data_IF_714434513573
#
_entry.id   IF_714434513573
#
_cell.length_a   1.000
_cell.length_b   1.000
_cell.length_c   1.000
_cell.angle_alpha   90.00
_cell.angle_beta   90.00
_cell.angle_gamma   90.00
#
_symmetry.space_group_name_H-M   'P 1'
#
loop_
_entity.id
_entity.type
_entity.pdbx_description
1 polymer ?
#
# COMPACT_ATOMS: atom_id res chain seq x y z
N UNK A 1 -7.73 -6.83 -41.57
CA UNK A 1 -6.52 -7.65 -40.80
C UNK A 1 -5.22 -7.02 -40.52
N UNK A 2 -5.74 -6.48 -39.04
CA UNK A 2 -5.26 -6.44 -38.20
C UNK A 2 -3.69 -7.36 -37.47
N UNK A 3 -3.11 -6.46 -36.80
CA UNK A 3 -3.25 -5.46 -35.24
C UNK A 3 -2.36 -6.53 -34.64
N UNK A 4 -0.95 -5.25 -34.09
CA UNK A 4 -0.85 -4.53 -33.70
C UNK A 4 -0.40 -5.33 -31.51
N UNK A 5 0.41 -4.60 -31.22
CA UNK A 5 1.41 -5.17 -29.92
C UNK A 5 2.09 -3.99 -29.47
N UNK A 6 2.26 -3.15 -29.11
CA UNK A 6 2.96 -2.21 -27.88
C UNK A 6 4.78 -1.90 -28.00
N UNK A 7 4.70 -0.44 -28.77
CA UNK A 7 6.12 0.10 -28.74
C UNK A 7 5.83 1.40 -27.47
N UNK A 8 6.52 1.16 -26.67
CA UNK A 8 6.78 2.59 -26.00
C UNK A 8 8.38 3.50 -26.40
N UNK A 9 7.71 4.24 -27.12
CA UNK A 9 8.28 5.59 -27.49
C UNK A 9 9.90 5.16 -28.07
N UNK A 10 10.50 5.93 -29.15
CA UNK A 10 11.65 5.93 -30.02
C UNK A 10 11.92 8.20 -30.31
N UNK A 11 13.08 7.96 -30.55
CA UNK A 11 14.35 8.65 -30.14
C UNK A 11 14.53 9.89 -30.55
N UNK A 12 15.57 11.00 -29.69
CA UNK A 12 16.45 12.09 -30.45
C UNK A 12 17.48 12.30 -29.90
N UNK A 13 18.49 11.91 -29.97
CA UNK A 13 19.27 12.22 -31.17
C UNK A 13 19.79 13.48 -31.82
N UNK A 14 20.34 14.65 -31.00
CA UNK A 14 21.25 15.68 -31.38
C UNK A 14 21.77 16.08 -30.32
N UNK A 15 22.93 15.85 -29.51
CA UNK A 15 24.37 16.43 -29.70
C UNK A 15 24.11 17.05 -27.80
N UNK A 16 25.17 16.04 -27.49
CA UNK A 16 26.82 16.88 -26.41
C UNK A 16 26.49 18.34 -25.83
N UNK A 17 27.12 18.88 -24.94
CA UNK A 17 28.17 18.54 -23.15
C UNK A 17 28.14 19.70 -23.32
N UNK A 18 27.63 20.09 -21.77
CA UNK A 18 28.22 19.93 -20.38
C UNK A 18 27.60 19.85 -19.20
N UNK A 19 27.13 18.56 -18.86
CA UNK A 19 27.53 18.60 -17.41
C UNK A 19 27.60 19.34 -16.24
N UNK A 20 26.19 19.02 -15.35
CA UNK A 20 25.42 19.58 -13.99
C UNK A 20 24.45 20.06 -14.07
N UNK A 21 24.08 21.15 -14.99
CA UNK A 21 23.13 22.14 -14.83
C UNK A 21 22.03 21.55 -15.48
N UNK A 22 22.11 20.39 -16.31
CA UNK A 22 21.53 19.89 -17.00
C UNK A 22 20.37 19.02 -16.52
N UNK A 23 20.14 18.21 -15.73
CA UNK A 23 18.72 17.46 -14.74
C UNK A 23 17.37 18.57 -14.99
N UNK A 24 17.58 19.87 -14.54
CA UNK A 24 16.61 20.33 -14.60
C UNK A 24 16.22 21.30 -16.34
N UNK A 25 17.45 21.21 -16.79
CA UNK A 25 16.74 21.41 -18.19
C UNK A 25 16.01 20.74 -19.37
N UNK A 26 15.95 19.74 -19.07
CA UNK A 26 15.81 18.86 -20.39
C UNK A 26 13.83 19.01 -20.31
N UNK A 27 13.47 19.81 -19.85
CA UNK A 27 12.16 20.21 -20.38
C UNK A 27 12.18 21.46 -21.64
N UNK A 28 11.60 21.59 -22.50
CA UNK A 28 11.59 22.89 -24.17
C UNK A 28 11.05 24.12 -23.13
N UNK A 29 11.44 25.22 -22.93
CA UNK A 29 11.10 26.52 -22.13
C UNK A 29 9.30 26.41 -22.25
N UNK A 30 9.00 25.71 -22.84
CA UNK A 30 7.38 25.49 -23.25
C UNK A 30 6.89 24.58 -21.66
N UNK A 31 7.52 23.23 -21.84
CA UNK A 31 7.32 22.30 -20.86
C UNK A 31 7.63 23.05 -19.20
N UNK A 32 8.58 23.69 -19.82
CA UNK A 32 8.73 24.19 -17.64
C UNK A 32 8.21 25.34 -17.65
N UNK A 33 7.63 26.28 -18.81
CA UNK A 33 6.97 27.25 -18.81
C UNK A 33 4.89 26.48 -18.13
N UNK A 34 4.97 25.35 -18.86
CA UNK A 34 3.64 24.65 -18.66
C UNK A 34 3.49 23.99 -17.23
N UNK A 35 5.06 23.54 -16.66
CA UNK A 35 5.08 23.10 -15.45
C UNK A 35 5.68 23.91 -13.95
N UNK A 36 5.28 25.60 -14.03
CA UNK A 36 5.67 26.37 -13.52
C UNK A 36 4.31 26.50 -13.01
N UNK A 37 3.05 26.53 -13.47
CA UNK A 37 2.26 26.79 -12.97
C UNK A 37 1.40 25.08 -12.84
N UNK A 38 2.19 24.37 -12.05
CA UNK A 38 1.93 22.87 -12.02
C UNK A 38 1.82 22.37 -10.17
N UNK A 39 0.49 22.15 -9.81
CA UNK A 39 0.63 21.61 -9.06
C UNK A 39 0.63 19.58 -8.72
N UNK A 40 2.12 19.36 -8.62
CA UNK A 40 1.82 17.86 -8.57
C UNK A 40 1.14 17.13 -7.54
N UNK A 41 0.41 16.29 -7.35
CA UNK A 41 -0.23 15.19 -6.47
C UNK A 41 0.17 13.73 -6.93
N UNK A 42 0.54 13.04 -5.44
CA UNK A 42 1.10 11.36 -5.72
C UNK A 42 -0.12 11.00 -4.66
N UNK A 43 -0.55 9.79 -5.13
CA UNK A 43 -1.75 9.30 -4.34
C UNK A 43 -1.25 7.99 -4.65
N UNK A 44 -1.07 7.31 -3.86
CA UNK A 44 -0.97 5.84 -2.68
C UNK A 44 -2.38 5.35 -2.26
N UNK A 45 -3.00 4.89 -3.76
CA UNK A 45 -4.18 4.78 -3.30
C UNK A 45 -4.00 2.85 -2.80
N UNK A 46 -3.76 2.22 -1.59
CA UNK A 46 -2.72 1.15 -1.16
C UNK A 46 -4.69 0.10 -0.97
N UNK A 47 -4.20 -0.96 -1.05
CA UNK A 47 -5.18 -2.00 -0.25
C UNK A 47 -5.51 -2.04 1.11
N UNK A 48 -4.55 -1.85 2.07
CA UNK A 48 -4.82 -1.15 3.00
C UNK A 48 -5.08 -0.22 4.03
N UNK A 49 -3.82 0.60 3.09
CA UNK A 49 -3.80 2.09 3.77
C UNK A 49 -3.73 3.01 2.10
N UNK A 50 -4.06 4.18 2.26
CA UNK A 50 -3.43 5.13 1.41
C UNK A 50 -3.20 6.31 1.69
N UNK A 51 -2.53 6.89 1.02
CA UNK A 51 -0.83 7.60 1.13
C UNK A 51 -1.39 9.12 0.54
N UNK A 52 -0.95 10.41 0.44
CA UNK A 52 -1.03 11.70 -0.59
C UNK A 52 -0.28 12.64 0.27
N UNK A 53 0.88 12.78 -1.37
CA UNK A 53 2.07 13.92 -0.79
C UNK A 53 1.64 14.72 -2.36
N UNK A 54 2.24 15.98 -1.83
CA UNK A 54 2.07 16.90 -2.96
C UNK A 54 3.18 17.84 -3.13
N UNK A 55 3.30 18.39 -4.13
CA UNK A 55 4.46 19.38 -3.96
C UNK A 55 4.38 20.44 -5.70
N UNK A 56 4.70 21.50 -5.58
CA UNK A 56 4.85 22.96 -6.74
C UNK A 56 5.98 22.45 -7.07
N UNK A 57 6.32 22.78 -8.43
CA UNK A 57 7.77 22.60 -9.71
C UNK A 57 8.51 23.84 -8.99
N UNK A 58 8.57 24.54 -8.05
CA UNK A 58 9.23 25.53 -7.35
C UNK A 58 10.08 25.25 -6.33
N UNK A 59 9.10 23.89 -5.42
CA UNK A 59 9.40 23.56 -4.41
C UNK A 59 10.19 22.03 -4.27
N UNK A 60 9.57 21.34 -5.61
CA UNK A 60 10.15 20.31 -5.84
C UNK A 60 12.15 20.18 -6.15
N UNK A 61 12.62 21.38 -7.21
CA UNK A 61 13.40 22.00 -6.83
C UNK A 61 14.28 21.77 -5.57
N UNK A 62 13.87 21.67 -4.09
CA UNK A 62 14.66 21.58 -3.36
C UNK A 62 14.06 20.75 -2.15
N UNK A 63 13.62 19.84 -2.61
CA UNK A 63 13.41 18.42 -1.82
C UNK A 63 12.52 18.72 -1.14
N UNK A 64 11.17 19.68 -1.02
CA UNK A 64 10.37 20.01 -0.16
C UNK A 64 8.99 19.29 -0.86
N UNK A 65 9.02 18.06 -0.53
CA UNK A 65 8.01 17.48 -0.76
C UNK A 65 6.85 17.06 0.52
N UNK A 66 5.91 17.78 0.40
CA UNK A 66 4.71 17.39 1.21
C UNK A 66 4.10 16.77 1.41
N UNK A 67 3.98 15.68 2.37
CA UNK A 67 3.48 14.32 2.88
C UNK A 67 1.57 14.67 3.68
N UNK A 68 0.91 14.37 3.13
CA UNK A 68 -1.10 14.64 3.98
C UNK A 68 -0.50 13.87 5.43
N UNK A 69 -0.40 14.39 6.08
CA UNK A 69 -0.23 13.46 7.56
C UNK A 69 -1.26 13.75 8.83
N UNK A 70 -2.18 14.81 8.69
CA UNK A 70 -3.15 15.25 9.63
C UNK A 70 -4.64 14.07 8.32
N UNK A 71 -5.61 13.60 9.08
CA UNK A 71 -6.50 12.60 8.63
C UNK A 71 -7.63 12.98 9.77
N UNK A 72 -8.67 13.01 9.53
CA UNK A 72 -9.91 13.17 10.17
C UNK A 72 -10.60 11.83 11.01
N UNK A 73 -10.90 11.65 11.72
CA UNK A 73 -11.00 10.61 12.67
C UNK A 73 -9.67 10.52 13.49
N UNK A 74 -8.64 11.13 13.67
CA UNK A 74 -7.40 10.85 14.32
C UNK A 74 -6.79 11.50 14.68
N UNK A 75 -6.40 11.89 16.35
CA UNK A 75 -5.36 12.71 16.66
C UNK A 75 -4.11 12.58 16.49
N UNK A 76 -3.67 11.53 15.71
CA UNK A 76 -2.52 11.53 15.73
C UNK A 76 -1.81 11.73 14.14
N UNK A 77 -0.83 12.01 13.91
CA UNK A 77 0.07 12.57 12.80
C UNK A 77 0.14 10.91 11.87
N UNK A 78 -0.61 10.42 10.85
CA UNK A 78 0.06 9.28 10.33
C UNK A 78 0.35 9.72 8.67
N UNK A 79 1.39 8.91 8.25
CA UNK A 79 1.95 9.33 7.31
C UNK A 79 1.23 8.62 6.11
N UNK A 80 -0.35 7.60 6.10
CA UNK A 80 -0.94 6.79 5.94
C UNK A 80 -2.51 6.99 6.56
N UNK A 81 -3.46 6.95 5.63
CA UNK A 81 -5.14 6.87 6.13
C UNK A 81 -5.28 5.19 6.10
N UNK A 82 -6.07 4.18 6.64
CA UNK A 82 -6.81 3.20 6.15
C UNK A 82 -7.90 3.46 5.23
N UNK A 83 -7.56 2.19 4.52
CA UNK A 83 -8.64 2.30 2.71
C UNK A 83 -9.64 1.74 3.50
N UNK A 84 -10.72 2.10 4.18
CA UNK A 84 -11.50 1.83 4.65
C UNK A 84 -13.32 3.08 4.29
N UNK A 85 -14.38 1.84 4.48
CA UNK A 85 -15.31 3.08 4.41
C UNK A 85 -16.70 2.49 4.97
N UNK A 86 -16.97 2.75 5.74
CA UNK A 86 -18.39 2.43 6.19
C UNK A 86 -19.62 3.24 5.86
N UNK A 87 -21.12 2.49 5.80
CA UNK A 87 -22.03 3.83 5.04
C UNK A 87 -23.19 3.45 6.10
N UNK A 88 -23.36 4.88 6.60
CA UNK A 88 -24.42 4.90 7.57
C UNK A 88 -25.56 5.08 7.33
N UNK A 89 -27.17 4.57 7.25
CA UNK A 89 -28.34 4.88 7.12
C UNK A 89 -28.45 6.30 6.97
N UNK A 90 -29.51 6.20 5.93
CA UNK A 90 -29.58 8.18 5.92
C UNK A 90 -28.34 8.96 5.77
N UNK A 91 -27.38 8.90 5.54
CA UNK A 91 -26.42 9.44 5.15
C UNK A 91 -25.58 9.65 3.64
N UNK A 92 -26.00 10.59 2.96
CA UNK A 92 -25.37 10.61 1.48
C UNK A 92 -23.55 10.30 1.31
N UNK A 93 -23.19 10.63 2.28
CA UNK A 93 -21.37 10.36 2.07
C UNK A 93 -20.97 9.36 3.14
N UNK A 94 -20.27 8.69 2.91
CA UNK A 94 -19.55 7.39 3.67
C UNK A 94 -18.49 7.91 4.27
N UNK A 95 -18.56 7.46 5.84
CA UNK A 95 -17.42 7.70 6.77
C UNK A 95 -16.27 6.89 6.15
N UNK A 96 -14.77 7.07 6.10
CA UNK A 96 -13.63 6.60 5.43
C UNK A 96 -12.19 6.47 6.54
N UNK A 97 -11.40 6.00 6.14
CA UNK A 97 -10.27 6.50 7.00
C UNK A 97 -10.28 6.08 8.32
N UNK A 98 -9.54 6.66 9.51
CA UNK A 98 -9.57 6.56 10.69
C UNK A 98 -11.16 7.07 11.00
N UNK A 99 -11.98 7.35 10.35
CA UNK A 99 -13.59 7.97 10.86
C UNK A 99 -14.25 6.37 11.05
N UNK A 100 -13.59 5.18 10.25
CA UNK A 100 -14.06 3.90 9.99
C UNK A 100 -13.46 3.00 11.77
N UNK A 101 -14.20 2.95 12.25
CA UNK A 101 -14.12 1.92 13.61
C UNK A 101 -13.77 0.35 12.74
N UNK A 102 -12.98 -0.49 13.47
CA UNK A 102 -12.45 -1.76 12.41
C UNK A 102 -13.12 -2.99 13.08
N UNK A 103 -14.79 -3.13 12.53
CA UNK A 103 -15.84 -3.88 13.01
C UNK A 103 -16.12 -4.77 11.95
N UNK A 104 -17.00 -5.29 11.72
CA UNK A 104 -17.62 -6.26 10.67
C UNK A 104 -18.32 -5.86 10.01
N UNK A 105 -18.70 -4.36 10.26
CA UNK A 105 -19.64 -3.54 9.07
C UNK A 105 -18.46 -2.44 7.83
N UNK A 106 -17.38 -2.78 8.44
CA UNK A 106 -16.19 -1.66 7.62
C UNK A 106 -16.15 -2.85 6.83
N UNK A 107 -16.25 -2.04 5.49
CA UNK A 107 -15.73 -1.91 4.03
C UNK A 107 -14.30 -2.16 3.65
N UNK A 108 -13.37 -3.32 3.59
CA UNK A 108 -12.48 -3.37 2.78
C UNK A 108 -11.98 -3.97 2.37
N UNK A 109 -10.52 -3.94 1.69
CA UNK A 109 -10.35 -4.47 0.03
C UNK A 109 -11.01 -5.01 -0.80
N UNK A 110 -11.23 -4.01 -0.87
CA UNK A 110 -12.80 -3.63 -2.48
C UNK A 110 -11.60 -2.73 -3.79
N UNK A 111 -10.71 -2.58 -2.77
CA UNK A 111 -9.54 -2.46 -4.13
C UNK A 111 -9.42 -3.63 -4.71
N UNK A 112 -9.41 -4.91 -4.10
CA UNK A 112 -8.89 -5.93 -5.10
C UNK A 112 -9.87 -6.51 -5.46
N UNK A 113 -11.22 -6.37 -5.43
CA UNK A 113 -12.47 -6.85 -6.17
C UNK A 113 -12.89 -6.05 -7.56
N UNK A 114 -11.62 -5.13 -7.97
CA UNK A 114 -11.30 -4.39 -9.61
C UNK A 114 -11.23 -5.87 -10.42
N UNK A 115 -10.19 -6.54 -9.83
CA UNK A 115 -10.06 -7.98 -10.42
C UNK A 115 -11.04 -8.49 -11.12
N UNK A 116 -11.10 -9.76 -12.09
CA UNK A 116 -11.93 -10.93 -12.04
C UNK A 116 -11.75 -11.94 -11.70
N UNK A 117 -12.32 -12.76 -11.11
CA UNK A 117 -12.42 -13.89 -10.38
C UNK A 117 -11.15 -15.20 -10.90
N UNK A 118 -11.75 -15.28 -12.10
CA UNK A 118 -10.41 -15.57 -13.04
C UNK A 118 -8.84 -15.09 -12.92
N UNK A 119 -8.94 -13.84 -12.86
CA UNK A 119 -7.53 -13.30 -12.44
C UNK A 119 -7.27 -13.53 -11.27
N UNK A 120 -7.81 -14.07 -10.44
CA UNK A 120 -7.69 -13.74 -8.60
C UNK A 120 -6.91 -15.11 -8.13
N UNK A 121 -5.87 -15.13 -7.57
CA UNK A 121 -5.48 -16.56 -7.01
C UNK A 121 -6.87 -16.85 -6.37
N UNK A 122 -6.79 -18.28 -6.00
CA UNK A 122 -7.66 -19.32 -5.65
C UNK A 122 -7.79 -18.87 -3.94
N UNK A 123 -6.58 -18.86 -3.29
CA UNK A 123 -6.61 -18.37 -1.79
C UNK A 123 -7.07 -17.00 -1.57
N UNK A 124 -7.34 -15.86 -2.73
CA UNK A 124 -7.79 -14.43 -2.34
C UNK A 124 -9.08 -14.94 -2.79
N UNK A 125 -9.95 -15.93 -3.72
CA UNK A 125 -11.30 -15.66 -3.91
C UNK A 125 -11.80 -16.10 -2.63
N UNK A 126 -10.88 -16.78 -2.35
CA UNK A 126 -12.08 -18.10 -0.97
C UNK A 126 -11.28 -17.25 0.26
N UNK A 127 -10.79 -15.50 0.55
CA UNK A 127 -10.13 -15.45 1.92
C UNK A 127 -11.38 -14.64 2.26
N UNK A 128 -11.45 -15.19 3.72
CA UNK A 128 -12.76 -14.46 4.36
C UNK A 128 -13.45 -12.74 4.60
N UNK A 129 -12.27 -12.19 4.03
CA UNK A 129 -12.01 -10.79 4.16
C UNK A 129 -12.99 -10.25 2.51
N UNK A 130 -12.04 -11.14 1.52
CA UNK A 130 -13.14 -10.91 0.33
C UNK A 130 -14.42 -11.36 0.18
N UNK A 131 -14.60 -12.53 1.07
CA UNK A 131 -15.91 -12.72 1.39
C UNK A 131 -16.68 -11.85 1.58
N UNK A 132 -16.47 -11.02 2.72
CA UNK A 132 -16.88 -10.35 3.47
C UNK A 132 -17.31 -8.80 2.61
N UNK A 133 -16.25 -8.54 2.01
CA UNK A 133 -16.55 -7.67 1.34
C UNK A 133 -17.42 -7.59 0.49
N UNK A 134 -17.39 -8.78 -0.18
CA UNK A 134 -18.42 -9.22 -1.56
C UNK A 134 -19.95 -8.90 -1.04
N UNK A 135 -19.86 -9.35 0.53
CA UNK A 135 -21.63 -10.12 0.99
C UNK A 135 -21.73 -8.12 1.08
N UNK A 136 -20.70 -7.57 1.78
CA UNK A 136 -21.06 -5.78 2.66
C UNK A 136 -21.36 -5.10 0.72
N UNK A 137 -20.66 -5.37 -0.38
CA UNK A 137 -20.95 -4.59 -1.60
C UNK A 137 -22.62 -4.99 -1.96
N UNK A 138 -22.72 -6.10 -1.64
CA UNK A 138 -24.56 -6.83 -2.55
C UNK A 138 -25.32 -6.49 -1.07
N UNK A 139 -25.28 -6.22 0.23
CA UNK A 139 -25.95 -5.99 0.86
C UNK A 139 -25.94 -3.94 0.95
N UNK A 140 -25.04 -3.34 0.49
CA UNK A 140 -25.07 -2.09 -0.03
C UNK A 140 -26.01 -2.01 -1.57
N UNK A 141 -25.58 -3.05 -2.24
CA UNK A 141 -26.29 -2.33 -3.73
C UNK A 141 -25.29 -2.00 -4.40
N UNK A 142 -23.63 -1.90 -3.59
CA UNK A 142 -22.66 -1.26 -4.83
C UNK A 142 -21.89 -2.27 -5.39
N UNK A 143 -21.33 -1.36 -6.58
CA UNK A 143 -20.10 -1.94 -6.74
C UNK A 143 -18.61 -1.83 -6.11
N UNK A 144 -17.54 -2.53 -6.40
CA UNK A 144 -16.68 -2.26 -6.24
C UNK A 144 -15.91 -0.88 -6.47
N UNK A 145 -16.10 -0.69 -7.55
CA UNK A 145 -16.02 0.77 -8.62
C UNK A 145 -16.80 1.72 -7.65
N UNK A 146 -17.99 1.94 -7.56
CA UNK A 146 -18.89 2.73 -7.11
C UNK A 146 -18.11 2.97 -4.90
N UNK A 147 -17.25 2.14 -4.55
CA UNK A 147 -16.80 2.60 -3.04
C UNK A 147 -15.49 2.67 -3.06
N UNK A 148 -14.61 2.47 -4.55
CA UNK A 148 -13.26 3.14 -4.84
C UNK A 148 -13.73 4.54 -5.35
N UNK A 149 -14.58 4.88 -6.23
CA UNK A 149 -14.79 6.52 -6.51
C UNK A 149 -15.60 6.96 -4.73
N UNK A 150 -16.16 6.46 -4.33
CA UNK A 150 -16.40 7.21 -2.52
C UNK A 150 -15.41 7.36 -1.72
N UNK A 151 -14.38 6.43 -1.48
CA UNK A 151 -13.29 6.59 -1.19
C UNK A 151 -12.60 7.75 -1.67
N UNK A 152 -11.76 7.66 -2.82
CA UNK A 152 -11.02 8.26 -3.72
C UNK A 152 -12.05 9.75 -3.54
N UNK A 153 -13.45 10.01 -3.40
CA UNK A 153 -13.78 11.75 -3.51
C UNK A 153 -13.81 11.93 -2.14
N UNK A 154 -13.70 11.27 -1.22
CA UNK A 154 -13.53 11.84 0.20
C UNK A 154 -12.22 11.96 0.74
N UNK A 155 -11.04 11.23 0.30
CA UNK A 155 -9.70 11.83 0.08
C UNK A 155 -9.29 12.51 -0.58
N UNK A 156 -9.47 13.12 -1.90
CA UNK A 156 -9.50 14.00 -2.65
C UNK A 156 -9.93 15.63 -2.22
N UNK A 157 -11.33 15.51 -1.70
CA UNK A 157 -11.88 16.79 -0.69
C UNK A 157 -11.10 17.08 0.35
N UNK A 158 -10.48 15.74 0.87
CA UNK A 158 -9.52 16.30 2.24
C UNK A 158 -8.11 16.47 1.67
N UNK A 159 -7.64 15.43 0.67
CA UNK A 159 -6.36 16.32 -0.15
C UNK A 159 -6.17 18.09 -0.03
N UNK A 160 -7.42 18.25 -1.24
CA UNK A 160 -7.76 20.04 -1.51
C UNK A 160 -7.74 20.59 0.01
N UNK A 161 -8.46 20.21 0.32
CA UNK A 161 -8.87 21.12 2.27
C UNK A 161 -7.34 21.74 2.95
N UNK A 162 -6.47 20.26 2.68
CA UNK A 162 -5.23 20.10 3.73
C UNK A 162 -3.94 21.21 3.00
N UNK A 163 -4.03 20.94 1.10
CA UNK A 163 -3.46 21.81 0.40
C UNK A 163 -3.84 23.43 0.72
N UNK A 164 -5.14 23.91 0.64
CA UNK A 164 -5.53 25.11 0.93
C UNK A 164 -5.22 25.65 2.81
N UNK A 165 -5.08 24.71 3.56
CA UNK A 165 -5.21 25.30 5.01
C UNK A 165 -3.50 26.04 5.15
N UNK A 166 -2.47 25.53 3.99
CA UNK A 166 -1.51 26.56 3.77
C UNK A 166 -1.28 27.19 3.05
N UNK A 167 -2.86 27.65 2.33
CA UNK A 167 -2.12 28.61 1.29
C UNK A 167 -3.64 29.55 0.71
N UNK A 168 -3.22 30.58 0.19
CA UNK A 168 -4.62 31.32 -0.34
C UNK A 168 -5.48 30.61 -1.62
N UNK A 169 -6.50 30.47 -1.51
CA UNK A 169 -7.63 29.60 -2.40
C UNK A 169 -7.62 29.82 -3.83
N UNK A 170 -7.42 31.24 -3.79
CA UNK A 170 -7.29 31.43 -5.31
C UNK A 170 -5.68 31.42 -6.06
N UNK A 171 -4.53 30.95 -5.02
CA UNK A 171 -3.25 30.71 -5.74
C UNK A 171 -3.27 28.83 -6.29
N UNK A 172 -3.95 28.45 -5.52
CA UNK A 172 -4.26 26.80 -5.54
C UNK A 172 -5.33 26.93 -6.92
N UNK A 173 -5.89 27.67 -7.43
CA UNK A 173 -7.24 27.71 -8.37
C UNK A 173 -6.19 28.15 -9.72
N UNK A 174 -5.52 28.78 -9.11
CA UNK A 174 -4.48 29.21 -10.38
C UNK A 174 -3.54 27.83 -10.85
N UNK A 175 -3.34 27.05 -10.63
CA UNK A 175 -2.55 25.96 -10.65
C UNK A 175 -3.34 24.42 -11.88
N UNK A 176 -2.53 24.40 -12.56
CA UNK A 176 -2.80 22.82 -13.16
C UNK A 176 -2.65 22.11 -12.24
N UNK A 177 -3.55 20.92 -12.36
CA UNK A 177 -3.30 19.88 -11.63
C UNK A 177 -2.47 18.54 -12.26
N UNK A 178 -1.69 18.09 -11.52
CA UNK A 178 -0.95 17.34 -12.17
C UNK A 178 -0.71 15.86 -11.38
N UNK A 179 -1.88 15.15 -11.37
CA UNK A 179 -1.98 13.76 -10.52
C UNK A 179 -1.51 12.31 -10.99
N UNK A 180 -0.47 11.92 -10.14
CA UNK A 180 -0.39 10.50 -9.92
C UNK A 180 -0.59 9.87 -8.98
N UNK A 181 -1.40 8.96 -9.68
CA UNK A 181 -2.05 7.43 -8.74
C UNK A 181 -1.52 6.15 -8.91
N UNK A 182 -0.97 5.99 -8.07
CA UNK A 182 -0.29 4.06 -8.15
C UNK A 182 -1.14 3.24 -8.52
N UNK A 183 -1.08 1.89 -8.75
CA UNK A 183 -1.63 0.68 -8.99
C UNK A 183 -0.64 -0.47 -9.10
N UNK A 184 -0.73 -1.56 -8.69
CA UNK A 184 -0.46 -2.46 -9.00
C UNK A 184 0.12 -2.87 -10.21
N UNK A 185 1.33 -3.27 -10.06
CA UNK A 185 1.74 -3.82 -11.61
C UNK A 185 1.35 -4.72 -12.42
N UNK A 186 0.80 -5.73 -12.08
CA UNK A 186 0.32 -6.76 -12.65
C UNK A 186 -1.29 -6.90 -12.91
N UNK A 187 -1.85 -6.07 -12.52
CA UNK A 187 -3.15 -5.53 -12.79
C UNK A 187 -3.50 -5.20 -14.37
N UNK A 188 -4.64 -6.08 -15.27
CA UNK A 188 -4.65 -6.11 -16.49
C UNK A 188 -5.61 -4.75 -16.93
N UNK A 189 -5.77 -4.31 -18.21
CA UNK A 189 -6.00 -3.11 -18.54
C UNK A 189 -7.20 -2.39 -18.00
N UNK A 190 -8.33 -3.59 -18.24
CA UNK A 190 -10.15 -3.18 -17.28
C UNK A 190 -9.39 -2.79 -15.88
N UNK A 191 -8.96 -3.28 -15.03
CA UNK A 191 -8.83 -2.95 -14.09
C UNK A 191 -8.11 -1.33 -13.55
N UNK A 192 -7.25 -1.49 -14.28
CA UNK A 192 -6.78 0.35 -14.92
C UNK A 192 -7.68 1.01 -15.51
N UNK A 193 -8.31 0.56 -16.36
CA UNK A 193 -9.35 1.42 -16.75
C UNK A 193 -10.60 1.45 -15.60
N UNK A 194 -10.87 0.48 -14.88
CA UNK A 194 -12.14 1.04 -13.57
C UNK A 194 -11.31 1.70 -12.54
N UNK A 195 -9.86 2.15 -12.51
CA UNK A 195 -9.28 2.80 -11.53
C UNK A 195 -9.56 4.28 -12.10
N UNK A 196 -9.37 4.29 -13.26
CA UNK A 196 -9.68 5.63 -14.20
C UNK A 196 -10.61 6.43 -13.87
N UNK A 197 -11.61 4.93 -14.42
CA UNK A 197 -13.71 6.16 -14.67
C UNK A 197 -13.55 6.35 -12.68
N UNK A 198 -13.37 5.06 -11.89
CA UNK A 198 -12.99 5.67 -10.42
C UNK A 198 -12.71 6.74 -10.16
N UNK A 199 -11.77 7.51 -10.36
CA UNK A 199 -11.25 8.79 -10.11
C UNK A 199 -11.64 9.92 -10.72
N UNK A 200 -12.54 9.53 -12.00
CA UNK A 200 -13.38 10.69 -13.07
C UNK A 200 -14.56 10.98 -11.99
N UNK A 201 -15.17 9.42 -11.33
CA UNK A 201 -16.26 9.78 -10.46
C UNK A 201 -15.81 10.37 -9.18
N UNK A 202 -14.57 10.41 -8.81
CA UNK A 202 -14.48 10.78 -7.30
C UNK A 202 -14.37 12.90 -7.37
N UNK A 203 -14.25 13.45 -8.94
CA UNK A 203 -13.78 14.70 -9.35
C UNK A 203 -12.57 15.22 -9.16
N UNK A 204 -11.64 14.00 -9.07
CA UNK A 204 -10.24 14.27 -9.25
C UNK A 204 -9.91 14.88 -10.71
N UNK A 205 -10.60 14.39 -11.81
CA UNK A 205 -10.51 15.44 -13.25
C UNK A 205 -11.58 16.59 -13.10
N UNK A 206 -12.21 16.49 -12.45
CA UNK A 206 -13.42 18.02 -12.56
C UNK A 206 -12.69 19.26 -13.29
N UNK A 207 -13.47 19.96 -13.50
CA UNK A 207 -13.04 20.90 -14.39
C UNK A 207 -12.32 22.17 -13.67
N UNK A 208 -10.69 22.96 -13.79
CA UNK A 208 -10.94 23.91 -12.84
C UNK A 208 -10.21 24.92 -14.06
N UNK A 209 -10.50 26.35 -13.44
CA UNK A 209 -9.69 27.32 -14.22
C UNK A 209 -8.60 27.77 -15.04
N UNK A 210 -7.69 26.85 -14.24
CA UNK A 210 -6.34 26.74 -14.78
C UNK A 210 -6.29 26.15 -15.56
N UNK A 211 -7.06 25.06 -15.88
CA UNK A 211 -7.18 24.08 -17.21
C UNK A 211 -7.24 23.01 -16.79
N UNK A 212 -7.27 21.53 -17.74
CA UNK A 212 -7.70 20.45 -17.34
C UNK A 212 -6.48 19.48 -16.39
N UNK A 213 -6.83 18.84 -15.28
CA UNK A 213 -6.06 17.63 -15.08
C UNK A 213 -5.83 16.72 -15.34
N UNK A 214 -4.60 16.57 -15.25
CA UNK A 214 -3.81 15.52 -16.14
C UNK A 214 -3.92 14.36 -14.71
N UNK A 215 -3.86 13.22 -15.55
CA UNK A 215 -4.31 12.30 -14.42
C UNK A 215 -3.34 10.69 -14.90
N UNK A 216 -1.79 10.27 -14.68
CA UNK A 216 -1.49 9.00 -15.19
C UNK A 216 -1.48 7.96 -13.73
N UNK A 217 -1.96 7.10 -14.44
CA UNK A 217 -1.37 6.12 -13.39
C UNK A 217 -0.45 5.10 -13.90
N UNK A 218 0.66 4.99 -12.58
CA UNK A 218 2.03 4.45 -12.38
C UNK A 218 2.28 3.31 -11.81
N UNK A 219 3.12 2.26 -12.11
CA UNK A 219 2.44 1.04 -11.42
C UNK A 219 3.37 0.95 -10.06
N UNK A 220 2.98 0.52 -8.91
CA UNK A 220 3.60 0.92 -7.79
C UNK A 220 4.76 0.38 -7.34
N UNK A 221 5.73 -0.57 -7.93
CA UNK A 221 7.12 -0.63 -7.90
C UNK A 221 7.47 0.30 -8.54
N UNK A 222 7.06 0.76 -9.90
CA UNK A 222 8.14 1.88 -10.27
C UNK A 222 8.23 3.05 -9.41
N UNK A 223 7.28 3.63 -8.91
CA UNK A 223 6.85 4.37 -7.86
C UNK A 223 7.87 3.79 -6.70
N UNK A 224 8.05 2.97 -6.40
CA UNK A 224 9.07 2.55 -5.63
C UNK A 224 10.49 2.34 -5.68
N UNK A 225 10.65 1.84 -6.75
CA UNK A 225 11.99 1.79 -7.46
C UNK A 225 12.40 3.29 -8.07
N UNK A 226 12.16 4.33 -8.41
CA UNK A 226 12.06 5.40 -8.66
C UNK A 226 13.00 6.28 -7.27
N UNK A 227 12.13 6.36 -6.35
CA UNK A 227 12.75 6.26 -4.67
C UNK A 227 13.73 5.97 -4.78
N UNK A 228 13.94 4.48 -4.55
CA UNK A 228 14.77 3.83 -3.48
C UNK A 228 16.14 3.99 -4.22
N UNK A 229 15.86 4.52 -5.39
CA UNK A 229 17.32 5.12 -6.91
C UNK A 229 17.24 6.32 -6.54
N UNK A 230 16.75 7.23 -6.53
CA UNK A 230 17.23 8.27 -5.68
C UNK A 230 17.63 8.87 -4.57
N UNK A 231 17.02 7.80 -3.43
CA UNK A 231 17.50 7.88 -1.97
C UNK A 231 19.03 7.40 -2.14
N UNK A 232 19.43 5.84 -2.68
CA UNK A 232 20.45 5.20 -2.43
C UNK A 232 21.77 6.06 -3.36
N UNK A 233 21.41 6.66 -4.31
CA UNK A 233 22.44 7.23 -4.76
C UNK A 233 23.49 6.16 -5.92
N UNK A 234 22.83 5.28 -5.72
CA UNK A 234 24.14 4.51 -7.02
C UNK A 234 23.71 4.78 -8.44
N UNK A 235 24.81 5.33 -8.83
CA UNK A 235 24.69 5.87 -10.30
C UNK A 235 24.66 4.81 -11.08
N UNK A 236 23.32 4.11 -11.86
CA UNK A 236 22.59 2.93 -11.91
C UNK A 236 23.61 2.89 -13.34
N UNK A 237 23.65 2.26 -14.06
CA UNK A 237 24.12 1.88 -15.74
C UNK A 237 23.25 1.29 -16.60
N UNK A 238 23.25 1.49 -17.99
CA UNK A 238 22.83 0.68 -18.72
C UNK A 238 23.29 -0.96 -18.97
N UNK A 239 21.90 -1.44 -18.59
CA UNK A 239 22.78 -2.79 -18.39
C UNK A 239 22.26 -3.68 -17.13
N UNK A 240 22.49 -2.91 -16.13
CA UNK A 240 22.07 -3.18 -15.11
C UNK A 240 20.84 -3.61 -15.02
N UNK A 241 20.41 -4.91 -14.02
CA UNK A 241 19.23 -4.91 -13.44
C UNK A 241 18.69 -5.28 -12.15
N UNK A 242 17.69 -4.34 -11.55
CA UNK A 242 17.53 -4.56 -10.57
C UNK A 242 15.91 -5.04 -10.03
N UNK A 243 15.69 -6.27 -8.84
CA UNK A 243 14.68 -6.20 -8.28
C UNK A 243 14.14 -5.52 -7.51
N UNK A 244 12.83 -5.27 -7.67
CA UNK A 244 11.73 -4.73 -6.37
C UNK A 244 10.93 -5.42 -6.23
N UNK A 245 10.91 -5.71 -4.80
CA UNK A 245 9.85 -6.22 -3.84
C UNK A 245 9.32 -5.24 -3.37
N UNK A 246 7.98 -5.03 -3.87
CA UNK A 246 6.90 -4.17 -3.32
C UNK A 246 5.94 -5.67 -1.92
N UNK A 247 6.47 -5.40 -1.12
CA UNK A 247 5.54 -5.84 0.46
C UNK A 247 4.86 -5.35 1.07
N UNK A 248 3.58 -4.94 0.44
CA UNK A 248 2.38 -4.43 1.16
C UNK A 248 2.00 -4.79 1.92
N UNK A 249 0.86 -4.16 2.26
CA UNK A 249 -0.26 -4.72 3.17
C UNK A 249 -1.23 -5.75 3.07
N UNK A 250 -1.35 -5.82 1.86
CA UNK A 250 -2.39 -6.99 1.36
C UNK A 250 -1.74 -7.84 0.10
N UNK A 251 -0.91 -6.99 -0.92
CA UNK A 251 -0.16 -8.09 -2.17
C UNK A 251 1.51 -7.65 -1.45
N UNK A 252 2.33 -9.00 -2.24
CA UNK A 252 3.76 -8.48 -2.77
C UNK A 252 3.75 -8.94 -3.72
N UNK A 253 4.17 -7.56 -4.56
CA UNK A 253 4.61 -7.83 -6.11
C UNK A 253 6.17 -7.65 -6.31
N UNK A 254 6.90 -8.14 -6.98
CA UNK A 254 7.98 -8.56 -7.27
C UNK A 254 8.32 -8.38 -8.89
N UNK A 255 8.91 -7.27 -9.48
CA UNK A 255 9.54 -7.26 -10.75
C UNK A 255 10.71 -6.61 -11.04
N UNK A 256 11.07 -7.42 -11.99
CA UNK A 256 12.22 -6.96 -12.11
C UNK A 256 12.59 -6.24 -13.51
N UNK A 257 13.53 -5.09 -13.15
CA UNK A 257 13.62 -3.85 -14.23
C UNK A 257 14.96 -4.05 -14.88
N UNK A 258 15.19 -4.34 -16.19
CA UNK A 258 16.28 -3.39 -16.96
C UNK A 258 16.82 -2.41 -17.07
N UNK A 259 18.01 -1.97 -16.80
CA UNK A 259 18.14 -0.46 -17.09
C UNK A 259 18.94 -0.11 -18.68
N UNK A 260 17.87 0.41 -19.67
CA UNK A 260 18.24 0.74 -20.73
C UNK A 260 19.19 1.99 -21.67
N UNK A 261 18.66 3.09 -20.58
CA UNK A 261 18.98 3.90 -20.29
C UNK A 261 19.10 5.01 -18.88
N UNK A 262 20.70 5.59 -18.86
CA UNK A 262 20.12 6.45 -17.67
C UNK A 262 20.13 8.30 -17.86
N UNK A 263 19.84 8.45 -19.27
CA UNK A 263 19.65 9.98 -19.99
C UNK A 263 18.85 9.78 -20.86
N UNK A 264 17.69 10.15 -20.75
CA UNK A 264 16.61 9.67 -19.73
C UNK A 264 17.10 8.56 -18.77
N UNK A 265 16.46 8.65 -17.44
CA UNK A 265 16.18 7.32 -17.32
C UNK A 265 15.47 6.27 -17.86
N UNK A 266 15.43 4.60 -18.40
CA UNK A 266 14.61 4.13 -19.38
C UNK A 266 14.73 2.39 -18.48
N UNK A 267 13.50 2.69 -17.99
CA UNK A 267 13.49 1.04 -17.12
C UNK A 267 12.72 0.26 -17.84
N UNK A 268 13.24 -1.24 -18.41
CA UNK A 268 12.24 -1.79 -19.15
C UNK A 268 12.14 -3.35 -18.32
N UNK A 269 10.93 -3.60 -18.09
CA UNK A 269 11.00 -4.86 -17.46
C UNK A 269 12.10 -6.04 -18.03
N UNK A 270 12.45 -6.67 -17.42
CA UNK A 270 13.49 -7.77 -17.90
C UNK A 270 12.44 -8.82 -18.33
N UNK A 271 11.86 -9.33 -16.90
CA UNK A 271 11.07 -10.64 -16.42
C UNK A 271 10.03 -9.84 -16.38
N UNK A 272 8.41 -10.75 -16.94
CA UNK A 272 7.00 -10.88 -16.53
C UNK A 272 6.95 -10.39 -15.20
N UNK A 273 6.55 -9.36 -14.29
CA UNK A 273 6.76 -9.13 -12.85
C UNK A 273 5.15 -10.69 -12.68
N UNK A 274 5.70 -11.04 -11.04
CA UNK A 274 5.10 -11.96 -10.33
C UNK A 274 4.63 -11.29 -8.97
N UNK A 275 3.01 -11.79 -8.11
CA UNK A 275 2.59 -11.32 -7.32
C UNK A 275 2.03 -12.73 -6.04
N UNK A 276 2.05 -12.06 -5.13
CA UNK A 276 0.90 -13.08 -4.33
C UNK A 276 0.36 -12.14 -2.74
N UNK A 277 -0.98 -12.69 -2.47
CA UNK A 277 -1.46 -12.24 -1.23
C UNK A 277 -0.68 -13.16 -0.30
N UNK A 278 0.34 -12.33 -0.18
CA UNK A 278 1.35 -12.38 1.62
C UNK A 278 1.87 -11.30 1.35
N UNK A 279 0.78 -10.12 1.79
CA UNK A 279 1.32 -8.98 2.38
C UNK A 279 0.82 -8.98 3.40
N UNK A 280 1.15 -8.32 4.56
CA UNK A 280 1.34 -7.93 6.01
C UNK A 280 0.37 -8.28 6.57
N UNK A 281 -0.80 -8.27 5.93
CA UNK A 281 -2.50 -8.82 6.85
C UNK A 281 -2.72 -10.49 6.77
N UNK A 282 -1.76 -11.02 5.71
CA UNK A 282 -1.89 -12.32 5.97
C UNK A 282 -1.20 -12.80 7.50
N UNK A 283 -0.29 -12.09 7.52
CA UNK A 283 0.68 -12.19 9.19
C UNK A 283 -0.34 -12.01 10.18
N UNK A 284 -0.87 -10.54 10.43
CA UNK A 284 -2.27 -9.86 11.23
C UNK A 284 -2.94 -11.24 11.22
N UNK A 285 -3.50 -11.74 10.27
CA UNK A 285 -4.67 -13.23 10.23
C UNK A 285 -3.49 -14.33 11.05
N UNK A 286 -2.57 -14.48 10.68
CA UNK A 286 -1.92 -15.66 11.48
C UNK A 286 -1.42 -15.27 13.35
N UNK A 287 -1.08 -14.17 13.32
CA UNK A 287 -0.90 -14.13 14.64
C UNK A 287 -2.42 -13.70 15.49
N UNK A 288 -3.51 -13.22 15.07
CA UNK A 288 -5.03 -13.49 15.60
C UNK A 288 -5.81 -15.02 15.44
N UNK A 289 -4.82 -16.06 14.61
CA UNK A 289 -5.09 -17.52 14.76
C UNK A 289 -4.14 -17.64 15.72
N UNK A 290 -2.94 -17.63 16.14
CA UNK A 290 -2.17 -18.26 16.89
C UNK A 290 -2.58 -18.17 18.67
N UNK A 291 -3.03 -16.50 18.55
CA UNK A 291 -3.78 -15.50 19.75
C UNK A 291 -5.26 -16.41 20.06
N UNK A 292 -5.72 -17.25 19.43
CA UNK A 292 -6.71 -17.25 19.54
C UNK A 292 -6.70 -19.00 19.57
N UNK A 293 -5.43 -19.61 19.24
CA UNK A 293 -5.31 -20.75 19.61
C UNK A 293 -5.02 -21.10 21.01
N UNK A 294 -4.22 -20.35 21.21
CA UNK A 294 -3.51 -20.12 22.60
C UNK A 294 -4.42 -19.85 23.64
N UNK A 295 -5.54 -19.14 23.65
CA UNK A 295 -6.53 -19.05 24.30
C UNK A 295 -8.11 -19.61 24.48
N UNK A 296 -7.87 -20.42 23.37
CA UNK A 296 -9.14 -21.34 23.55
C UNK A 296 -10.43 -21.12 23.41
N UNK A 297 -11.14 -21.82 23.94
CA UNK A 297 -12.41 -21.09 23.81
C UNK A 297 -12.95 -19.68 24.66
N UNK A 298 -12.12 -19.31 25.27
CA UNK A 298 -12.13 -18.08 25.86
C UNK A 298 -12.27 -16.97 24.85
N UNK A 299 -11.44 -17.39 23.44
CA UNK A 299 -10.91 -16.41 22.35
C UNK A 299 -12.62 -15.33 22.04
N UNK A 300 -13.71 -17.05 21.43
CA UNK A 300 -14.78 -16.06 21.57
C UNK A 300 -15.60 -15.09 22.53
N UNK A 301 -15.05 -15.05 24.37
CA UNK A 301 -15.83 -13.59 24.66
C UNK A 301 -14.58 -12.07 24.63
N UNK A 302 -13.68 -12.44 24.19
CA UNK A 302 -13.72 -11.07 23.95
C UNK A 302 -13.94 -10.11 23.08
N UNK A 303 -14.81 -9.24 23.72
CA UNK A 303 -15.14 -7.67 22.47
C UNK A 303 -14.39 -7.77 21.44
N UNK A 304 -14.89 -7.57 20.33
CA UNK A 304 -14.47 -6.99 18.92
C UNK A 304 -13.58 -5.67 19.35
N UNK A 305 -13.92 -4.87 19.98
CA UNK A 305 -12.80 -3.38 20.66
C UNK A 305 -11.70 -4.12 20.94
N UNK A 306 -11.58 -5.36 21.79
CA UNK A 306 -10.26 -5.41 22.47
C UNK A 306 -10.00 -6.41 21.76
N UNK A 307 -10.29 -7.61 20.66
CA UNK A 307 -9.64 -7.45 19.72
C UNK A 307 -8.88 -6.84 18.67
N UNK A 308 -9.61 -5.76 18.49
CA UNK A 308 -8.65 -4.87 17.59
C UNK A 308 -8.07 -4.24 18.26
N UNK A 309 -7.84 -3.50 19.83
CA UNK A 309 -6.73 -3.28 20.51
C UNK A 309 -5.41 -4.31 20.29
N UNK A 310 -5.54 -5.42 20.36
CA UNK A 310 -4.24 -6.37 20.77
C UNK A 310 -4.44 -6.00 19.26
N UNK A 311 -4.83 -6.23 18.35
CA UNK A 311 -4.15 -5.92 16.52
C UNK A 311 -3.30 -4.63 16.41
N UNK A 312 -4.00 -3.63 16.52
CA UNK A 312 -3.88 -2.44 16.33
C UNK A 312 -2.88 -1.57 17.39
N UNK A 313 -3.00 -1.69 18.77
CA UNK A 313 -2.55 -1.11 19.40
C UNK A 313 -1.17 -1.96 19.94
N UNK A 314 -1.46 -3.23 20.43
CA UNK A 314 -0.12 -4.06 20.64
C UNK A 314 0.89 -4.77 19.63
N UNK A 315 -0.10 -5.13 18.59
CA UNK A 315 0.50 -6.16 17.30
C UNK A 315 1.19 -5.16 16.48
N UNK A 316 0.35 -4.27 15.64
CA UNK A 316 0.56 -3.18 14.62
C UNK A 316 2.07 -2.51 15.01
N UNK A 317 1.23 -2.26 16.30
CA UNK A 317 2.48 -0.40 16.37
C UNK A 317 3.61 -1.32 17.40
N UNK A 318 3.65 -2.37 18.07
CA UNK A 318 4.73 -2.79 18.79
C UNK A 318 5.37 -3.94 18.59
N UNK A 319 4.39 -5.33 18.63
CA UNK A 319 5.49 -6.63 18.10
C UNK A 319 5.82 -6.67 16.66
N UNK A 320 4.73 -6.07 15.90
CA UNK A 320 5.02 -6.30 14.69
C UNK A 320 6.18 -5.17 13.47
N UNK A 321 5.89 -4.04 14.02
CA UNK A 321 7.01 -3.11 13.62
C UNK A 321 8.61 -3.05 14.24
N UNK A 322 8.64 -4.08 15.38
CA UNK A 322 10.16 -4.27 15.89
C UNK A 322 10.10 -5.60 15.92
N UNK A 323 9.41 -6.51 14.98
CA UNK A 323 9.93 -7.69 15.11
C UNK A 323 11.29 -7.47 13.62
N UNK A 324 11.94 -8.80 14.79
CA UNK A 324 14.05 -8.86 13.75
C UNK A 324 14.02 -9.90 14.19
N UNK A 325 14.26 -10.82 13.07
CA UNK A 325 14.92 -11.88 13.40
C UNK A 325 16.63 -12.08 13.72
N UNK A 326 17.34 -10.67 13.94
CA UNK A 326 18.53 -11.20 14.12
C UNK A 326 18.86 -11.34 15.89
N UNK A 327 17.96 -11.37 16.54
CA UNK A 327 17.78 -11.54 17.74
C UNK A 327 17.25 -12.77 18.64
N UNK A 328 18.00 -13.89 18.79
CA UNK A 328 17.38 -15.35 19.10
C UNK A 328 16.90 -15.42 20.43
N UNK A 329 17.06 -14.34 20.98
CA UNK A 329 16.57 -14.32 22.56
C UNK A 329 15.59 -13.15 22.76
N UNK A 330 15.07 -12.84 21.62
CA UNK A 330 13.67 -11.13 21.54
C UNK A 330 12.75 -12.52 21.81
N UNK A 331 11.91 -11.44 22.76
CA UNK A 331 10.35 -11.51 23.41
C UNK A 331 9.80 -10.96 22.70
N UNK A 332 8.03 -11.14 22.58
CA UNK A 332 7.17 -10.58 22.75
C UNK A 332 5.79 -10.82 23.40
N UNK A 333 5.74 -9.12 24.01
CA UNK A 333 4.40 -9.78 25.10
C UNK A 333 3.30 -9.10 24.97
N UNK A 334 2.19 -9.90 24.54
CA UNK A 334 1.15 -9.71 24.62
C UNK A 334 0.76 -9.43 25.68
N UNK A 335 -0.09 -8.46 26.32
CA UNK A 335 -0.88 -8.32 27.31
C UNK A 335 -2.58 -8.82 26.83
N UNK A 336 -3.60 -9.17 27.55
CA UNK A 336 -4.62 -9.84 27.73
C UNK A 336 -5.36 -9.94 28.94
N UNK A 337 -4.47 -8.49 29.58
CA UNK A 337 -5.45 -8.12 30.79
C UNK A 337 -6.50 -7.19 30.06
N UNK A 338 -7.81 -7.31 31.69
CA UNK A 338 -8.98 -6.92 30.95
C UNK A 338 -9.74 -8.08 30.19
N UNK A 339 -9.28 -8.84 29.31
CA UNK A 339 -9.68 -10.30 28.65
C UNK A 339 -10.58 -10.80 30.01
N UNK A 340 -11.57 -12.44 29.15
CA UNK A 340 -12.14 -13.14 30.14
C UNK A 340 -11.77 -13.97 30.60
N UNK A 341 -9.70 -14.15 30.45
CA UNK A 341 -9.67 -15.20 31.45
C UNK A 341 -9.34 -14.45 32.61
N UNK A 342 -9.28 -15.63 33.73
CA UNK A 342 -9.07 -15.52 34.83
C UNK A 342 -8.41 -16.54 35.67
N UNK A 343 -8.59 -16.10 37.20
CA UNK A 343 -7.74 -17.30 38.10
C UNK A 343 -6.42 -17.82 37.53
N UNK A 344 -6.46 -19.25 37.68
CA UNK A 344 -5.39 -20.13 36.72
C UNK A 344 -4.62 -19.75 35.66
N UNK A 345 -5.69 -19.70 34.54
CA UNK A 345 -6.15 -18.96 32.74
C UNK A 345 -4.66 -18.40 32.36
N UNK A 346 -4.88 -17.15 33.58
CA UNK A 346 -4.05 -15.93 33.30
C UNK A 346 -2.27 -16.61 33.93
N UNK A 347 -1.75 -17.98 34.65
CA UNK A 347 -0.54 -18.62 35.03
C UNK A 347 -0.48 -19.84 33.98
N UNK A 348 -1.21 -20.10 33.26
CA UNK A 348 -1.00 -21.48 32.30
C UNK A 348 0.30 -21.08 31.49
N UNK A 349 0.84 -22.10 31.92
CA UNK A 349 2.11 -22.77 31.24
C UNK A 349 2.19 -23.66 30.82
N UNK A 350 1.00 -24.50 30.67
CA UNK A 350 1.59 -26.19 30.27
C UNK A 350 1.29 -26.26 28.65
N UNK A 351 1.17 -24.90 28.01
CA UNK A 351 1.12 -24.97 26.46
C UNK A 351 1.50 -23.39 26.47
N UNK A 352 2.52 -23.82 24.97
CA UNK A 352 3.12 -22.41 24.53
C UNK A 352 2.10 -21.68 23.37
N UNK A 353 2.35 -20.35 23.66
CA UNK A 353 3.21 -19.39 24.06
C UNK A 353 2.65 -19.66 25.75
N UNK A 354 3.74 -19.68 26.55
CA UNK A 354 3.13 -19.56 27.92
C UNK A 354 2.59 -17.96 28.22
N UNK A 355 1.31 -18.26 28.99
CA UNK A 355 0.51 -17.13 29.76
C UNK A 355 1.35 -16.86 31.14
N UNK A 356 1.70 -15.57 31.55
CA UNK A 356 1.84 -15.69 32.86
C UNK A 356 1.55 -14.39 33.22
N UNK A 357 0.83 -14.04 34.09
CA UNK A 357 0.43 -12.94 35.03
C UNK A 357 -0.81 -12.12 33.80
N UNK A 358 -1.42 -12.95 33.14
CA UNK A 358 -1.80 -12.79 32.02
C UNK A 358 -1.63 -11.87 30.97
N UNK A 359 -0.49 -12.16 30.92
CA UNK A 359 0.82 -11.66 29.21
C UNK A 359 1.22 -12.88 28.91
N UNK A 360 0.78 -13.17 27.23
CA UNK A 360 0.80 -14.35 26.33
C UNK A 360 2.98 -13.81 26.11
N UNK A 361 3.65 -15.18 26.10
CA UNK A 361 4.80 -14.64 26.22
C UNK A 361 5.27 -15.36 24.69
N UNK A 362 5.92 -14.61 23.57
CA UNK A 362 5.51 -15.19 22.23
C UNK A 362 7.62 -15.21 22.45
N UNK A 363 8.44 -16.10 21.88
CA UNK A 363 9.67 -16.04 21.85
C UNK A 363 9.75 -17.09 20.99
N UNK A 364 11.30 -16.38 20.08
CA UNK A 364 11.45 -17.38 18.53
C UNK A 364 12.19 -18.58 19.11
N UNK A 365 12.85 -18.92 19.96
CA UNK A 365 13.32 -20.47 20.46
C UNK A 365 12.10 -21.44 20.20
N UNK A 366 11.03 -20.98 20.39
CA UNK A 366 9.65 -21.70 20.49
C UNK A 366 8.97 -22.31 18.52
N UNK A 367 8.97 -20.96 17.94
CA UNK A 367 8.33 -20.90 16.81
C UNK A 367 9.47 -21.09 15.57
N UNK A 368 10.49 -20.48 15.74
CA UNK A 368 11.39 -20.65 14.59
C UNK A 368 12.75 -21.47 14.71
N UNK A 369 12.43 -23.00 15.36
CA UNK A 369 13.56 -23.39 15.56
C UNK A 369 13.20 -25.07 14.61
N UNK A 370 12.21 -24.63 14.33
CA UNK A 370 12.13 -25.63 12.78
C UNK A 370 13.23 -25.78 11.92
N UNK A 371 13.55 -26.81 11.64
CA UNK A 371 14.40 -27.01 9.97
C UNK A 371 13.87 -26.71 8.95
N UNK A 372 13.95 -25.16 8.44
CA UNK A 372 13.34 -24.81 7.44
C UNK A 372 14.82 -24.97 6.22
N UNK A 373 14.80 -26.35 5.97
CA UNK A 373 15.64 -26.29 4.95
C UNK A 373 15.24 -25.52 3.56
N UNK A 374 16.36 -24.22 3.77
CA UNK A 374 15.81 -23.75 2.06
C UNK A 374 16.92 -24.18 1.03
N UNK A 375 16.24 -24.63 0.11
CA UNK A 375 16.60 -25.34 -0.75
C UNK A 375 17.69 -23.77 -1.27
N UNK A 376 18.86 -24.02 -1.46
CA UNK A 376 19.48 -22.81 -2.13
C UNK A 376 19.27 -22.84 -3.58
N UNK A 377 18.74 -21.75 -3.53
CA UNK A 377 18.03 -21.25 -5.02
C UNK A 377 19.65 -21.55 -6.36
N UNK A 378 19.34 -22.50 -7.16
CA UNK A 378 19.73 -22.54 -7.96
C UNK A 378 19.01 -22.01 -9.43
N UNK A 379 19.68 -21.32 -10.18
CA UNK A 379 19.34 -20.55 -10.85
C UNK A 379 18.09 -20.72 -11.79
N UNK A 380 17.74 -21.48 -12.16
CA UNK A 380 16.06 -22.22 -12.28
C UNK A 380 14.97 -21.90 -11.83
N UNK A 381 15.35 -21.31 -10.13
CA UNK A 381 13.83 -21.42 -9.34
C UNK A 381 13.86 -19.99 -8.80
N UNK A 382 14.10 -18.92 -9.01
CA UNK A 382 14.19 -17.43 -9.04
C UNK A 382 12.72 -17.16 -9.14
N UNK A 383 11.73 -17.53 -10.06
CA UNK A 383 10.42 -17.89 -10.92
C UNK A 383 9.26 -18.37 -9.33
N UNK A 384 10.18 -18.74 -8.23
CA UNK A 384 9.04 -19.67 -6.85
C UNK A 384 9.22 -19.01 -5.63
N UNK A 385 9.78 -17.19 -5.60
CA UNK A 385 10.05 -16.62 -5.18
C UNK A 385 8.14 -16.41 -3.91
N UNK A 386 7.33 -15.87 -4.95
CA UNK A 386 5.98 -15.61 -4.50
C UNK A 386 4.74 -16.54 -3.40
N UNK A 387 5.80 -18.09 -3.90
CA UNK A 387 4.99 -19.16 -3.24
C UNK A 387 5.30 -19.76 -2.06
N UNK A 388 6.99 -19.86 -1.71
CA UNK A 388 7.33 -20.32 -0.24
C UNK A 388 7.61 -19.28 0.75
N UNK A 389 7.48 -17.94 1.02
CA UNK A 389 7.94 -17.12 1.65
C UNK A 389 6.57 -17.55 2.99
N UNK A 390 7.32 -18.06 3.84
CA UNK A 390 6.72 -18.21 5.14
C UNK A 390 6.15 -17.01 6.01
N UNK A 391 5.03 -16.68 6.44
CA UNK A 391 5.01 -15.31 7.26
C UNK A 391 6.15 -14.97 8.09
N UNK A 392 6.71 -15.76 8.38
CA UNK A 392 7.74 -15.28 9.04
C UNK A 392 9.18 -14.33 8.40
N UNK A 393 9.18 -15.18 6.95
CA UNK A 393 9.91 -14.36 6.15
C UNK A 393 9.58 -13.03 5.50
N UNK A 394 8.26 -13.22 5.67
CA UNK A 394 7.86 -11.83 4.94
C UNK A 394 7.89 -10.49 5.85
N UNK A 395 7.32 -10.67 7.10
CA UNK A 395 7.37 -10.06 8.26
C UNK A 395 9.25 -9.15 8.38
N UNK A 396 10.44 -10.04 8.27
CA UNK A 396 11.18 -9.71 8.27
C UNK A 396 11.69 -9.17 6.90
N UNK A 397 11.07 -9.09 5.41
CA UNK A 397 10.86 -8.66 4.26
C UNK A 397 10.22 -6.57 4.78
N UNK A 398 9.28 -6.72 5.24
CA UNK A 398 8.47 -5.82 5.95
C UNK A 398 8.95 -4.46 7.03
N UNK A 399 10.23 -5.09 7.78
CA UNK A 399 10.72 -4.31 8.66
C UNK A 399 12.10 -3.71 7.76
#
# INVERSE_FOLDING_TARGET
MSGNGGKYMKKSSEVSTSKREKYLGWMTKSRQAAMHNCLIIGIDFGTTFSGVSWVTVARFNKNDINVITEWPGTSNNEAKVPTRLSYENGTKEPLWGFQVENTEQALQWFKLLLLKEEDMWKDLRESDQLVKARRLLRDLGKTPEDCIADYLRALWKHTLKMIRKGHADYLIESLQFHVVLTVPAIWKDYARTAMQDAAKRAGILEHRSAGETTLILVPEPEAAGLTALLEYGTAIKPGEVYVICDAGGGTVDVITYKVGNTQPLELGEAVEGDGALCGGMFIDEDFITKCSKRIGRNWSHFSQAHQNAILEDEWEVDIKSRFCLKDPSAKWLLSIENGPLSGEDLEDTSRMPHIKRGIIHFSRKVYFNQPTTYPLLTSDSALTLGRSLTPELLLGFLN
#
